data_IF_847814020584
#
_entry.id   IF_847814020584
#
_cell.length_a   1.000
_cell.length_b   1.000
_cell.length_c   1.000
_cell.angle_alpha   90.00
_cell.angle_beta   90.00
_cell.angle_gamma   90.00
#
_symmetry.space_group_name_H-M   'P 1'
#
loop_
_entity.id
_entity.type
_entity.pdbx_description
1 polymer ?
#
# COMPACT_ATOMS: atom_id res chain seq x y z
N UNK A 1 -14.13 14.37 -30.13
CA UNK A 1 -12.90 13.03 -30.03
C UNK A 1 -13.71 12.19 -28.96
N UNK A 2 -13.90 11.01 -29.96
CA UNK A 2 -14.64 9.67 -29.02
C UNK A 2 -14.01 8.86 -27.78
N UNK A 3 -14.16 8.95 -26.82
CA UNK A 3 -13.48 8.05 -25.81
C UNK A 3 -13.57 6.41 -26.92
N UNK A 4 -11.99 5.89 -26.91
CA UNK A 4 -11.79 4.37 -27.69
C UNK A 4 -12.94 3.83 -26.30
N UNK A 5 -13.76 1.82 -27.23
CA UNK A 5 -14.48 1.47 -26.48
C UNK A 5 -13.69 0.67 -25.56
N UNK A 6 -13.34 0.58 -24.46
CA UNK A 6 -12.71 -0.35 -23.73
C UNK A 6 -13.34 -1.73 -24.13
N UNK A 7 -12.38 -2.60 -24.72
CA UNK A 7 -12.15 -3.60 -25.35
C UNK A 7 -13.47 -4.68 -24.37
N UNK A 8 -14.42 -4.78 -24.47
CA UNK A 8 -15.48 -5.80 -24.11
C UNK A 8 -15.18 -7.11 -23.77
N UNK A 9 -14.16 -7.85 -24.85
CA UNK A 9 -13.61 -8.88 -24.80
C UNK A 9 -13.21 -9.60 -23.33
N UNK A 10 -13.00 -8.70 -22.89
CA UNK A 10 -11.85 -9.04 -21.10
C UNK A 10 -13.14 -9.27 -20.09
N UNK A 11 -14.31 -8.61 -20.25
CA UNK A 11 -15.63 -8.72 -19.37
C UNK A 11 -16.30 -10.05 -19.99
N UNK A 12 -16.24 -10.41 -20.93
CA UNK A 12 -17.12 -11.76 -21.42
C UNK A 12 -16.02 -12.86 -21.65
N UNK A 13 -15.01 -13.07 -21.15
CA UNK A 13 -13.97 -14.00 -21.03
C UNK A 13 -14.63 -14.56 -20.00
N UNK A 14 -14.96 -15.90 -19.65
CA UNK A 14 -15.01 -16.78 -18.41
C UNK A 14 -14.03 -16.86 -17.51
N UNK A 15 -12.41 -16.88 -17.78
CA UNK A 15 -11.72 -16.59 -16.88
C UNK A 15 -11.77 -15.68 -16.13
N UNK A 16 -12.39 -14.58 -16.49
CA UNK A 16 -12.12 -13.15 -15.72
C UNK A 16 -13.90 -12.67 -15.46
N UNK A 17 -14.52 -13.41 -15.94
CA UNK A 17 -16.13 -13.04 -14.94
C UNK A 17 -15.81 -13.21 -13.28
N UNK A 18 -14.96 -14.19 -12.25
CA UNK A 18 -14.99 -14.48 -11.29
C UNK A 18 -14.08 -13.44 -10.66
N UNK A 19 -13.42 -12.60 -11.25
CA UNK A 19 -12.34 -11.14 -11.13
C UNK A 19 -13.24 -9.88 -11.18
N UNK A 20 -14.03 -10.01 -11.79
CA UNK A 20 -14.75 -9.08 -11.98
C UNK A 20 -15.94 -8.16 -10.70
N UNK A 21 -16.04 -9.35 -9.43
CA UNK A 21 -16.22 -8.64 -8.27
C UNK A 21 -15.40 -8.78 -7.28
N UNK A 22 -13.75 -8.96 -7.30
CA UNK A 22 -12.68 -9.20 -6.91
C UNK A 22 -12.57 -7.55 -6.14
N UNK A 23 -12.99 -6.76 -6.80
CA UNK A 23 -12.80 -4.78 -6.46
C UNK A 23 -14.00 -4.94 -5.48
N UNK A 24 -14.54 -5.37 -4.96
CA UNK A 24 -15.39 -5.18 -4.28
C UNK A 24 -14.44 -4.49 -2.84
N UNK A 25 -14.62 -3.58 -2.16
CA UNK A 25 -14.42 -3.46 -0.95
C UNK A 25 -15.44 -3.98 -0.03
N UNK A 26 -14.50 -5.03 0.60
CA UNK A 26 -14.75 -6.16 1.56
C UNK A 26 -15.19 -4.83 3.07
N UNK A 27 -16.30 -4.27 3.60
CA UNK A 27 -16.59 -3.69 4.73
C UNK A 27 -16.79 -4.88 5.31
N UNK A 28 -15.82 -4.63 6.44
CA UNK A 28 -16.30 -5.60 7.66
C UNK A 28 -17.08 -4.64 8.88
N UNK A 29 -18.40 -5.34 8.88
CA UNK A 29 -19.46 -4.41 9.86
C UNK A 29 -18.84 -4.39 11.39
N UNK A 30 -18.71 -2.92 11.57
CA UNK A 30 -18.52 -2.17 12.62
C UNK A 30 -18.61 -3.69 14.16
N UNK A 31 -18.19 -4.54 14.59
CA UNK A 31 -18.34 -4.75 15.42
C UNK A 31 -17.33 -4.52 16.46
N UNK A 32 -18.03 -4.69 18.00
CA UNK A 32 -16.70 -4.05 19.02
C UNK A 32 -16.01 -5.57 19.34
N UNK A 33 -14.52 -5.73 18.98
CA UNK A 33 -14.06 -6.77 18.89
C UNK A 33 -12.63 -6.30 19.82
N UNK A 34 -12.80 -5.62 20.81
CA UNK A 34 -11.41 -5.45 21.52
C UNK A 34 -11.21 -6.62 22.34
N UNK A 35 -11.83 -7.12 22.89
CA UNK A 35 -11.63 -8.62 23.52
C UNK A 35 -11.03 -9.87 23.12
N UNK A 36 -11.92 -10.01 21.96
CA UNK A 36 -10.85 -10.87 20.72
C UNK A 36 -9.43 -10.98 20.50
N UNK A 37 -8.71 -12.35 19.71
CA UNK A 37 -8.02 -12.82 19.57
C UNK A 37 -7.26 -11.66 18.33
N UNK A 38 -7.88 -11.25 17.83
CA UNK A 38 -8.00 -10.66 16.63
C UNK A 38 -7.38 -8.97 16.60
N UNK A 39 -8.10 -8.38 17.86
CA UNK A 39 -7.72 -7.14 18.28
C UNK A 39 -6.20 -7.25 19.22
N UNK A 40 -6.25 -8.89 19.74
CA UNK A 40 -4.99 -8.87 20.41
C UNK A 40 -3.59 -8.94 19.21
N UNK A 41 -4.01 -9.50 18.38
CA UNK A 41 -2.97 -9.69 17.31
C UNK A 41 -2.58 -8.21 16.58
N UNK A 42 -4.05 -7.62 16.14
CA UNK A 42 -3.85 -5.97 15.35
C UNK A 42 -3.48 -5.09 16.40
N UNK A 43 -2.94 -5.39 18.38
CA UNK A 43 -2.31 -4.44 19.20
C UNK A 43 -0.58 -4.71 19.16
N UNK A 44 -0.30 -6.26 18.90
CA UNK A 44 0.50 -6.70 18.85
C UNK A 44 1.65 -6.34 17.83
N UNK A 45 0.99 -6.38 16.12
CA UNK A 45 1.73 -6.04 15.64
C UNK A 45 1.31 -4.24 15.23
N UNK A 46 0.48 -3.60 16.16
CA UNK A 46 0.82 -2.08 16.02
C UNK A 46 1.65 -1.74 16.87
N UNK A 47 1.86 -2.35 17.81
CA UNK A 47 3.34 -1.95 19.17
C UNK A 47 4.64 -1.74 19.02
N UNK A 48 4.67 -3.57 17.98
CA UNK A 48 6.01 -4.13 17.50
C UNK A 48 6.76 -3.49 16.26
N UNK A 49 5.68 -3.17 15.12
CA UNK A 49 6.39 -2.77 14.03
C UNK A 49 5.73 -1.45 13.25
N UNK A 50 4.33 -1.50 13.45
CA UNK A 50 3.61 -0.32 12.40
C UNK A 50 4.00 1.26 13.41
N UNK A 51 4.32 1.14 14.45
CA UNK A 51 4.42 2.12 15.07
C UNK A 51 5.73 2.74 15.38
N UNK A 52 6.52 2.05 14.47
CA UNK A 52 7.76 2.27 14.83
C UNK A 52 8.34 3.19 13.49
N UNK A 53 8.52 4.51 13.67
CA UNK A 53 8.79 5.88 12.90
C UNK A 53 10.31 5.25 12.23
N UNK A 54 11.36 4.82 12.81
CA UNK A 54 12.40 4.68 12.29
C UNK A 54 12.39 3.56 11.01
N UNK A 55 11.40 2.55 10.68
CA UNK A 55 11.47 1.75 10.13
C UNK A 55 10.45 2.57 8.19
N UNK A 56 9.56 3.33 9.33
CA UNK A 56 8.81 4.24 8.21
C UNK A 56 9.63 4.91 7.29
N UNK A 57 10.94 5.31 7.80
CA UNK A 57 11.80 6.48 7.45
C UNK A 57 12.81 5.51 6.44
N UNK A 58 12.96 4.47 6.90
CA UNK A 58 13.73 3.86 6.06
C UNK A 58 12.95 2.80 4.75
N UNK A 59 11.34 2.87 4.68
CA UNK A 59 10.86 2.64 3.65
C UNK A 59 10.73 4.30 2.87
N UNK A 60 10.23 4.97 3.34
CA UNK A 60 10.09 6.39 2.56
C UNK A 60 11.51 6.68 1.91
N UNK A 61 12.48 6.31 2.39
CA UNK A 61 14.25 6.36 1.79
C UNK A 61 14.18 5.54 0.54
N UNK A 62 13.63 3.98 0.86
CA UNK A 62 14.13 3.49 -0.93
C UNK A 62 13.00 4.71 -1.88
N UNK A 63 12.42 5.18 -1.93
CA UNK A 63 11.78 6.01 -2.87
C UNK A 63 12.63 7.24 -2.85
N UNK A 64 13.19 7.58 -2.35
CA UNK A 64 14.53 9.08 -2.36
C UNK A 64 15.54 8.31 -3.07
N UNK A 65 16.17 7.11 -2.70
CA UNK A 65 17.47 6.35 -3.23
C UNK A 65 17.32 5.91 -4.52
N UNK A 66 16.03 5.26 -4.66
CA UNK A 66 15.35 4.74 -5.77
C UNK A 66 16.62 3.73 -6.31
N UNK A 67 16.47 2.87 -5.93
CA UNK A 67 17.51 1.25 -5.66
C UNK A 67 17.08 0.11 -6.19
N UNK A 68 15.91 0.08 -6.89
CA UNK A 68 15.13 -1.03 -7.63
C UNK A 68 15.81 -1.51 -8.59
N UNK A 69 16.58 -0.61 -9.59
CA UNK A 69 16.96 -0.45 -11.24
C UNK A 69 18.03 -1.96 -11.43
N UNK A 70 18.67 -1.85 -10.64
CA UNK A 70 19.75 -3.14 -10.90
C UNK A 70 19.42 -4.67 -11.42
N UNK A 71 18.93 -5.30 -10.55
CA UNK A 71 18.34 -5.96 -10.47
C UNK A 71 16.82 -6.22 -10.55
N UNK A 72 15.88 -5.74 -10.71
CA UNK A 72 14.50 -5.97 -10.86
C UNK A 72 13.83 -5.80 -9.32
N UNK A 73 14.86 -5.49 -8.02
CA UNK A 73 13.71 -5.47 -6.75
C UNK A 73 12.75 -4.70 -7.00
N UNK A 74 11.87 -5.22 -5.56
CA UNK A 74 10.58 -4.79 -5.05
C UNK A 74 10.50 -3.86 -3.51
N UNK A 75 11.56 -3.43 -3.00
CA UNK A 75 11.92 -2.30 -1.89
C UNK A 75 10.87 -1.33 -1.88
N UNK A 76 9.92 -0.78 -2.76
CA UNK A 76 9.11 0.15 -2.66
C UNK A 76 7.88 -0.68 -2.00
N UNK A 77 7.48 -1.66 -2.68
CA UNK A 77 6.34 -2.73 -2.57
C UNK A 77 6.00 -2.88 -1.17
N UNK A 78 7.16 -3.05 -0.09
CA UNK A 78 7.37 -2.65 1.28
C UNK A 78 6.19 -2.03 1.91
N UNK A 79 7.00 -0.70 1.32
CA UNK A 79 6.03 0.42 2.26
C UNK A 79 4.15 0.52 1.81
N UNK A 80 4.34 0.23 0.65
CA UNK A 80 2.51 0.00 -0.06
C UNK A 80 1.79 -1.38 0.93
N UNK A 81 2.26 -2.48 0.93
CA UNK A 81 1.68 -3.38 1.46
C UNK A 81 1.99 -3.58 3.24
N UNK A 82 2.86 -2.46 3.83
CA UNK A 82 2.77 -1.89 5.47
C UNK A 82 1.63 -1.09 5.56
N UNK A 83 1.60 -0.20 4.61
CA UNK A 83 1.10 1.48 4.85
C UNK A 83 -0.97 0.31 4.89
N UNK A 84 -1.20 -0.69 3.47
CA UNK A 84 -2.16 -0.95 3.95
C UNK A 84 -2.69 -1.99 4.96
N UNK A 85 -1.84 -2.62 5.54
CA UNK A 85 -1.88 -3.19 6.82
C UNK A 85 -2.36 -2.09 7.85
N UNK A 86 -1.40 -1.34 7.97
CA UNK A 86 -1.58 -0.22 9.04
C UNK A 86 -3.03 0.30 9.43
N UNK A 87 -3.19 0.93 8.10
CA UNK A 87 -4.85 1.02 7.68
C UNK A 87 -6.12 -0.09 8.83
N UNK A 88 -5.62 -1.17 8.15
CA UNK A 88 -6.38 -2.07 8.56
C UNK A 88 -6.64 -2.72 10.04
N UNK A 89 -5.17 -2.46 10.64
CA UNK A 89 -5.03 -2.43 12.21
C UNK A 89 -5.70 -1.27 12.84
N UNK A 90 -5.51 -0.21 12.26
CA UNK A 90 -6.13 1.72 12.99
C UNK A 90 -7.35 1.01 12.52
N UNK A 91 -8.19 0.05 11.58
CA UNK A 91 -9.63 0.54 11.42
C UNK A 91 -10.45 -0.22 12.51
N UNK A 92 -9.74 -1.60 13.13
CA UNK A 92 -9.82 -2.49 14.38
C UNK A 92 -9.49 -1.96 15.52
N UNK A 93 -8.27 -1.36 15.71
CA UNK A 93 -7.85 -0.90 17.06
C UNK A 93 -8.32 1.23 17.46
N UNK A 94 -8.49 1.55 16.29
CA UNK A 94 -8.48 3.54 16.55
C UNK A 94 -7.83 3.69 17.00
N UNK A 95 -6.68 3.18 17.37
CA UNK A 95 -5.62 3.86 17.89
C UNK A 95 -5.13 4.88 16.86
N UNK A 96 -5.06 6.35 18.07
CA UNK A 96 -4.71 7.54 17.49
C UNK A 96 -3.24 7.69 17.30
N UNK A 97 -2.32 7.35 17.71
CA UNK A 97 -0.77 7.27 17.88
C UNK A 97 -0.67 6.53 16.30
N UNK A 98 -0.88 4.90 16.23
CA UNK A 98 -1.39 4.86 15.12
C UNK A 98 -1.04 5.49 14.12
N UNK A 99 -2.42 6.38 13.98
CA UNK A 99 -3.00 7.18 13.05
C UNK A 99 -1.92 8.33 12.51
N UNK A 100 -1.20 8.88 13.73
CA UNK A 100 -0.30 9.93 13.43
C UNK A 100 1.04 9.10 12.92
N UNK A 101 1.20 8.25 13.13
CA UNK A 101 2.28 7.45 12.20
C UNK A 101 2.23 7.07 11.17
N UNK A 102 1.20 6.44 10.66
CA UNK A 102 0.78 6.64 9.51
C UNK A 102 0.44 7.44 8.47
N UNK A 103 0.16 8.75 9.05
CA UNK A 103 -0.04 10.21 8.51
C UNK A 103 1.28 10.77 7.87
N UNK A 104 2.06 10.74 9.42
CA UNK A 104 3.62 10.99 8.95
C UNK A 104 4.48 10.12 8.02
N UNK A 105 4.14 8.76 8.29
CA UNK A 105 4.44 7.73 7.15
C UNK A 105 4.35 8.20 5.88
N UNK A 106 2.78 8.94 5.37
CA UNK A 106 2.44 9.16 3.84
C UNK A 106 2.95 10.61 3.59
N UNK A 107 3.00 11.76 4.77
CA UNK A 107 4.24 12.65 4.57
C UNK A 107 5.28 12.69 3.87
N UNK A 108 6.04 11.73 4.59
CA UNK A 108 7.46 11.03 4.67
C UNK A 108 7.77 10.79 2.78
N UNK A 109 7.08 9.96 2.61
CA UNK A 109 6.94 9.75 0.90
C UNK A 109 6.20 10.30 -0.06
N UNK A 110 5.37 11.21 0.65
CA UNK A 110 4.76 12.52 -0.13
C UNK A 110 5.99 13.79 -0.56
N UNK A 111 7.17 13.85 0.43
CA UNK A 111 8.61 14.42 0.49
C UNK A 111 9.11 13.66 -0.57
N UNK A 112 9.27 12.37 -1.44
CA UNK A 112 9.77 12.15 -1.94
C UNK A 112 9.57 12.03 -3.41
N UNK A 113 8.29 12.86 -3.64
CA UNK A 113 8.13 12.72 -5.09
C UNK A 113 8.95 13.37 -5.87
N UNK A 114 9.11 13.85 -7.15
CA UNK A 114 9.95 14.43 -8.09
C UNK A 114 8.42 15.29 -8.71
N UNK A 115 9.60 16.78 -9.24
CA UNK A 115 8.80 17.86 -9.87
C UNK A 115 7.61 17.43 -9.97
N UNK A 116 7.30 16.50 -11.21
CA UNK A 116 6.10 15.89 -11.93
C UNK A 116 5.31 15.09 -11.01
N UNK A 117 5.43 15.05 -9.91
CA UNK A 117 4.15 14.40 -8.91
C UNK A 117 4.74 12.63 -8.84
N UNK A 118 6.24 12.10 -9.57
CA UNK A 118 6.27 10.52 -9.42
C UNK A 118 6.83 10.63 -8.32
N UNK A 119 6.49 9.08 -7.74
CA UNK A 119 6.76 8.33 -6.78
C UNK A 119 6.82 7.63 -7.16
N UNK A 120 8.58 6.74 -7.13
CA UNK A 120 8.80 5.36 -7.98
C UNK A 120 10.29 4.98 -6.80
N UNK A 121 10.41 3.84 -6.34
CA UNK A 121 11.11 3.14 -6.33
C UNK A 121 12.46 2.51 -6.90
N UNK A 122 12.26 2.55 -7.98
CA UNK A 122 12.94 2.85 -9.31
C UNK A 122 13.52 4.02 -10.11
N UNK A 123 14.14 3.59 -10.24
CA UNK A 123 15.30 4.73 -11.01
C UNK A 123 13.83 4.92 -12.61
N UNK A 124 14.01 6.04 -13.62
CA UNK A 124 13.27 6.31 -14.61
C UNK A 124 13.68 5.04 -16.15
N UNK A 125 14.85 4.57 -16.13
CA UNK A 125 15.53 4.46 -17.35
C UNK A 125 15.06 2.62 -16.81
N UNK A 126 14.29 2.47 -15.44
CA UNK A 126 14.17 1.17 -15.32
C UNK A 126 12.24 0.94 -14.71
N UNK A 127 11.97 1.92 -15.23
CA UNK A 127 10.33 2.01 -14.87
C UNK A 127 9.60 1.33 -16.01
N UNK A 128 8.34 0.34 -15.68
CA UNK A 128 7.61 0.05 -16.12
C UNK A 128 7.96 -1.91 -17.23
N UNK A 129 9.13 -2.17 -16.16
CA UNK A 129 9.72 -3.11 -16.53
C UNK A 129 9.60 -4.26 -15.43
N UNK A 130 9.43 -5.50 -16.07
CA UNK A 130 9.44 -6.88 -15.18
C UNK A 130 7.82 -6.53 -14.04
N UNK A 131 8.62 -6.64 -12.68
CA UNK A 131 7.24 -6.92 -12.02
C UNK A 131 6.73 -4.96 -11.67
N UNK A 132 7.34 -4.25 -12.21
CA UNK A 132 6.39 -2.95 -12.26
C UNK A 132 5.27 -2.83 -13.10
N UNK A 133 4.83 -3.83 -13.66
CA UNK A 133 3.53 -3.68 -14.28
C UNK A 133 2.23 -4.65 -13.97
#
# INVERSE_FOLDING_TARGET
MSGSALDRSIYENPVYKRRLRTDALLEMPFTDVSESTVYGAARFVAEGQLKNDVLWRTFAEQFAFRPDGERGDWKGEFWGKMMRGGCFVYRITRDGELYETLKEAVLLLLGTADPDGRISSYPRENEFFGWDM
#
